data_IF_738415930766
#
_entry.id   IF_738415930766
#
_cell.length_a   1.000
_cell.length_b   1.000
_cell.length_c   1.000
_cell.angle_alpha   90.00
_cell.angle_beta   90.00
_cell.angle_gamma   90.00
#
_symmetry.space_group_name_H-M   'P 1'
#
loop_
_entity.id
_entity.type
_entity.pdbx_description
1 polymer ?
#
# COMPACT_ATOMS: atom_id res chain seq x y z
N UNK A 1 15.93 -5.86 2.56
CA UNK A 1 14.89 -5.04 1.99
C UNK A 1 13.46 -4.83 2.91
N UNK A 2 13.53 -3.50 3.57
CA UNK A 2 12.66 -3.28 4.67
C UNK A 2 11.23 -3.03 4.03
N UNK A 3 10.12 -4.09 4.56
CA UNK A 3 9.18 -3.93 3.63
C UNK A 3 8.25 -2.79 4.13
N UNK A 4 8.48 -2.00 4.93
CA UNK A 4 7.95 -0.72 5.12
C UNK A 4 8.71 0.58 5.17
N UNK A 5 10.07 0.80 4.75
CA UNK A 5 10.90 1.44 4.92
C UNK A 5 11.62 1.50 6.55
N UNK A 6 11.18 0.88 7.36
CA UNK A 6 11.19 0.39 9.14
C UNK A 6 11.54 -1.24 8.87
N UNK A 7 13.00 -1.67 9.34
CA UNK A 7 12.64 -3.00 10.13
C UNK A 7 12.04 -3.17 10.99
N UNK A 8 11.16 -4.49 11.21
CA UNK A 8 10.86 -4.67 12.62
C UNK A 8 11.83 -4.55 13.76
N UNK A 9 12.92 -5.08 13.10
CA UNK A 9 14.10 -4.90 14.85
C UNK A 9 13.90 -3.51 14.91
N UNK A 10 13.99 -2.56 14.35
CA UNK A 10 14.35 -1.03 14.70
C UNK A 10 12.93 -0.41 15.32
N UNK A 11 11.46 -1.30 14.98
CA UNK A 11 10.11 -1.05 15.61
C UNK A 11 10.09 -0.84 17.24
N UNK A 12 11.18 -2.38 17.14
CA UNK A 12 10.96 -3.50 19.08
C UNK A 12 11.93 -2.95 19.44
N UNK A 13 12.82 -2.03 18.87
CA UNK A 13 13.85 -1.30 19.91
C UNK A 13 13.85 0.53 19.89
N UNK A 14 13.14 0.75 19.39
CA UNK A 14 12.25 2.00 19.15
C UNK A 14 10.60 2.02 19.92
N UNK A 15 10.40 1.25 20.59
CA UNK A 15 8.52 1.37 20.66
C UNK A 15 7.84 2.24 21.10
N UNK A 16 8.88 3.51 22.10
CA UNK A 16 8.28 4.75 22.55
C UNK A 16 8.00 5.16 20.92
N UNK A 17 8.61 5.37 20.31
CA UNK A 17 8.37 5.77 18.49
C UNK A 17 7.58 5.39 18.22
N UNK A 18 7.34 3.67 17.87
CA UNK A 18 6.75 3.24 17.26
C UNK A 18 5.22 2.90 17.76
N UNK A 19 4.66 3.04 18.99
CA UNK A 19 3.61 2.39 19.92
C UNK A 19 2.32 2.51 18.83
N UNK A 20 1.89 3.40 18.73
CA UNK A 20 1.07 3.15 17.58
C UNK A 20 0.94 1.62 16.72
N UNK A 21 1.39 1.15 16.61
CA UNK A 21 1.33 0.22 15.42
C UNK A 21 0.83 -0.95 16.14
N UNK A 22 0.50 -1.06 17.61
CA UNK A 22 -0.30 -1.60 17.97
C UNK A 22 -2.10 -1.18 17.52
N UNK A 23 -2.15 -0.24 17.51
CA UNK A 23 -3.23 0.12 16.83
C UNK A 23 -3.65 -0.20 15.40
N UNK A 24 -2.84 -0.64 14.59
CA UNK A 24 -3.50 -1.23 13.74
C UNK A 24 -3.95 -2.93 13.32
N UNK A 25 -3.74 -3.79 14.93
CA UNK A 25 -4.68 -4.88 14.80
C UNK A 25 -5.88 -4.87 15.31
N UNK A 26 -6.03 -2.97 15.99
CA UNK A 26 -7.74 -3.00 16.43
C UNK A 26 -8.64 -3.53 15.73
N UNK A 27 -9.16 -3.30 14.54
CA UNK A 27 -9.91 -4.07 13.46
C UNK A 27 -9.93 -5.23 13.67
N UNK A 28 -8.66 -5.76 13.77
CA UNK A 28 -8.88 -7.53 14.10
C UNK A 28 -9.59 -7.79 15.17
N UNK A 29 -9.64 -7.29 16.17
CA UNK A 29 -10.50 -7.43 17.19
C UNK A 29 -11.56 -7.63 16.99
N UNK A 30 -12.26 -6.77 16.36
CA UNK A 30 -13.61 -6.51 15.91
C UNK A 30 -14.51 -7.09 14.74
N UNK A 31 -13.31 -7.54 13.88
CA UNK A 31 -13.68 -8.66 12.69
C UNK A 31 -13.72 -9.86 12.95
N UNK A 32 -15.54 -10.53 13.53
CA UNK A 32 -15.79 -11.61 13.62
C UNK A 32 -15.89 -12.71 12.68
N UNK A 33 -16.57 -11.83 11.21
CA UNK A 33 -17.30 -12.46 10.36
C UNK A 33 -16.56 -12.59 9.04
N UNK A 34 -16.56 -14.09 8.19
CA UNK A 34 -15.83 -13.76 6.93
C UNK A 34 -16.79 -13.46 5.89
N UNK A 35 -16.41 -12.66 5.13
CA UNK A 35 -16.69 -11.94 4.35
C UNK A 35 -17.43 -13.35 3.01
N UNK A 36 -18.64 -12.97 2.48
CA UNK A 36 -19.41 -13.88 1.92
C UNK A 36 -19.41 -13.42 0.53
N UNK A 37 -18.34 -13.07 -0.37
CA UNK A 37 -18.63 -12.90 -1.67
C UNK A 37 -17.83 -13.50 -2.43
N UNK A 38 -18.15 -13.78 -4.01
CA UNK A 38 -17.34 -14.42 -5.04
C UNK A 38 -17.02 -13.43 -5.55
N UNK A 39 -15.64 -13.02 -5.84
CA UNK A 39 -15.10 -12.08 -6.50
C UNK A 39 -14.15 -12.87 -7.71
N UNK A 40 -14.25 -12.06 -8.86
CA UNK A 40 -13.45 -12.21 -10.11
C UNK A 40 -11.89 -11.73 -10.22
N UNK A 41 -10.82 -12.13 -9.97
CA UNK A 41 -9.87 -11.87 -9.49
C UNK A 41 -8.88 -11.42 -11.01
N UNK A 42 -9.20 -11.99 -12.21
CA UNK A 42 -8.12 -11.36 -12.98
C UNK A 42 -9.26 -10.62 -14.13
N UNK A 43 -9.66 -9.30 -14.16
CA UNK A 43 -7.44 -8.95 -14.51
C UNK A 43 -7.53 -8.30 -13.14
N UNK A 44 -8.43 -7.31 -12.59
CA UNK A 44 -8.34 -5.97 -12.06
C UNK A 44 -7.32 -6.24 -10.15
N UNK A 45 -7.68 -7.20 -9.77
CA UNK A 45 -6.78 -7.98 -8.44
C UNK A 45 -5.21 -7.64 -8.79
N UNK A 46 -4.79 -8.28 -9.83
CA UNK A 46 -3.37 -8.36 -10.07
C UNK A 46 -3.13 -7.18 -11.04
N UNK A 47 -3.64 -6.68 -11.39
CA UNK A 47 -3.47 -5.20 -11.85
C UNK A 47 -3.50 -4.11 -11.06
N UNK A 48 -3.93 -4.40 -10.08
CA UNK A 48 -4.20 -3.25 -8.11
C UNK A 48 -2.82 -3.75 -7.83
N UNK A 49 -2.41 -4.69 -7.41
CA UNK A 49 -1.02 -5.35 -7.05
C UNK A 49 -0.32 -4.99 -7.51
N UNK A 50 0.23 -5.23 -8.73
CA UNK A 50 1.17 -4.66 -10.11
C UNK A 50 1.54 -2.85 -9.77
N UNK A 51 0.81 -2.14 -9.68
CA UNK A 51 0.37 -0.91 -9.22
C UNK A 51 0.96 -0.74 -8.35
N UNK A 52 0.12 -0.88 -7.38
CA UNK A 52 0.64 -1.01 -5.84
C UNK A 52 1.80 -1.06 -5.52
N UNK A 53 2.49 -2.29 -5.99
CA UNK A 53 3.80 -2.33 -5.64
C UNK A 53 4.94 -1.89 -6.25
N UNK A 54 5.00 -1.75 -7.42
CA UNK A 54 5.63 -0.52 -8.15
C UNK A 54 5.29 0.51 -8.28
N UNK A 55 4.18 1.04 -7.34
CA UNK A 55 4.10 2.59 -6.28
C UNK A 55 5.28 2.50 -5.61
N UNK A 56 5.11 1.66 -4.79
CA UNK A 56 6.13 1.54 -3.64
C UNK A 56 7.77 1.11 -3.51
N UNK A 57 7.91 0.79 -5.02
CA UNK A 57 8.88 0.62 -5.47
C UNK A 57 9.95 1.61 -6.04
N UNK A 58 8.96 2.43 -6.56
CA UNK A 58 9.35 4.19 -6.62
C UNK A 58 9.43 4.78 -5.80
N UNK A 59 9.05 4.82 -4.82
CA UNK A 59 8.55 6.06 -3.71
C UNK A 59 9.34 5.86 -2.64
N UNK A 60 10.00 4.09 -2.61
CA UNK A 60 11.54 4.19 -1.78
C UNK A 60 12.72 4.70 -2.69
N UNK A 61 12.46 5.25 -3.86
CA UNK A 61 13.80 6.25 -4.49
C UNK A 61 13.71 7.34 -4.31
N UNK A 62 12.30 8.09 -3.99
CA UNK A 62 12.16 9.36 -3.95
C UNK A 62 11.04 10.00 -3.11
N UNK A 63 11.05 9.26 -1.84
CA UNK A 63 11.23 9.69 -0.71
C UNK A 63 11.62 10.99 0.33
N UNK A 64 11.80 11.76 1.08
CA UNK A 64 12.88 13.06 1.44
C UNK A 64 14.35 12.76 2.00
N UNK A 65 14.97 12.56 1.88
CA UNK A 65 16.81 12.46 1.58
C UNK A 65 17.42 11.61 0.73
N UNK A 66 16.27 11.29 0.16
CA UNK A 66 17.07 10.11 -1.28
C UNK A 66 17.49 11.05 -2.38
N UNK A 67 18.66 10.35 -3.09
CA UNK A 67 19.15 10.69 -4.43
C UNK A 67 18.26 11.38 -5.55
N UNK A 68 17.00 10.77 -5.85
CA UNK A 68 15.70 11.22 -7.16
C UNK A 68 14.91 11.86 -6.05
N UNK A 69 14.64 12.08 -4.62
CA UNK A 69 13.73 13.52 -4.29
C UNK A 69 14.41 14.83 -4.81
N UNK A 70 13.67 15.05 -6.09
CA UNK A 70 13.40 16.60 -6.44
C UNK A 70 12.55 17.19 -6.39
N UNK A 71 11.60 17.99 -5.43
CA UNK A 71 10.16 18.72 -5.05
C UNK A 71 10.07 19.53 -6.13
N UNK A 72 10.93 20.15 -6.64
CA UNK A 72 10.92 21.28 -7.86
C UNK A 72 10.60 20.70 -8.80
N UNK A 73 11.18 19.63 -9.42
CA UNK A 73 10.61 18.52 -10.71
C UNK A 73 9.14 18.51 -11.15
N UNK A 74 9.43 18.58 -12.30
CA UNK A 74 7.95 18.02 -12.64
C UNK A 74 7.68 16.82 -12.65
N UNK A 75 9.07 15.89 -13.22
CA UNK A 75 8.91 14.36 -13.61
C UNK A 75 10.06 13.87 -11.59
N UNK A 76 9.31 13.35 -11.23
CA UNK A 76 9.92 13.07 -9.49
C UNK A 76 9.53 11.39 -9.62
N UNK A 77 9.75 10.54 -8.55
CA UNK A 77 9.27 9.70 -8.36
C UNK A 77 8.18 9.54 -7.48
N UNK A 78 7.73 10.67 -6.55
CA UNK A 78 6.62 10.94 -5.94
C UNK A 78 5.10 11.59 -6.84
N UNK A 79 5.19 12.01 -8.31
CA UNK A 79 4.69 12.14 -9.25
C UNK A 79 4.16 10.43 -9.61
N UNK A 80 4.91 9.85 -10.22
CA UNK A 80 4.85 8.61 -10.74
C UNK A 80 3.99 7.98 -9.44
N UNK A 81 4.63 8.04 -7.96
CA UNK A 81 4.16 7.05 -7.44
C UNK A 81 2.67 7.66 -6.95
N UNK A 82 2.00 8.62 -7.16
CA UNK A 82 0.30 9.01 -6.99
C UNK A 82 -0.17 8.33 -8.40
N UNK A 83 0.54 8.79 -9.70
CA UNK A 83 -0.31 7.05 -10.70
C UNK A 83 -0.15 6.80 -10.50
N UNK A 84 0.74 5.82 -10.38
CA UNK A 84 0.39 4.49 -9.55
C UNK A 84 -0.66 4.23 -8.63
N UNK A 85 -0.94 4.63 -8.18
CA UNK A 85 -1.71 4.94 -6.80
C UNK A 85 -2.90 4.59 -7.07
N UNK A 86 -3.24 6.03 -7.69
CA UNK A 86 -4.29 6.03 -8.74
C UNK A 86 -4.85 5.32 -9.56
N UNK A 87 -4.20 4.21 -10.35
CA UNK A 87 -3.99 3.52 -11.32
C UNK A 87 -4.82 1.98 -10.20
N UNK A 88 -3.78 1.82 -9.07
CA UNK A 88 -3.71 0.87 -8.09
C UNK A 88 -5.26 0.64 -7.62
N UNK A 89 -5.58 1.94 -7.25
CA UNK A 89 -7.08 2.33 -6.54
C UNK A 89 -8.22 1.69 -7.47
N UNK A 90 -8.15 2.50 -8.79
CA UNK A 90 -9.06 2.19 -9.91
C UNK A 90 -9.31 0.50 -10.15
N UNK A 91 -8.05 0.20 -10.05
CA UNK A 91 -8.28 -1.58 -10.80
C UNK A 91 -8.85 -2.43 -9.22
N UNK A 92 -8.83 -1.69 -8.02
CA UNK A 92 -9.30 -2.17 -6.63
C UNK A 92 -11.06 -2.14 -6.87
N UNK A 93 -11.59 -0.62 -7.49
CA UNK A 93 -12.87 -0.43 -7.40
C UNK A 93 -13.02 -1.57 -8.34
N UNK A 94 -13.02 -1.91 -9.82
CA UNK A 94 -13.39 -2.31 -10.60
C UNK A 94 -13.42 -4.27 -10.26
N UNK A 95 -12.09 -4.74 -9.35
CA UNK A 95 -12.12 -6.21 -8.34
C UNK A 95 -13.29 -5.84 -7.54
N UNK A 96 -13.65 -4.85 -6.38
CA UNK A 96 -14.70 -4.72 -5.82
C UNK A 96 -16.30 -5.00 -6.41
N UNK A 97 -15.95 -4.21 -7.93
CA UNK A 97 -17.51 -4.57 -8.31
C UNK A 97 -17.37 -5.99 -9.05
N UNK A 98 -16.79 -6.59 -9.01
CA UNK A 98 -17.14 -8.07 -9.55
C UNK A 98 -17.73 -9.14 -8.05
N UNK A 99 -18.09 -8.36 -6.92
CA UNK A 99 -19.01 -9.15 -5.68
C UNK A 99 -19.95 -9.76 -5.82
N UNK A 100 -20.36 -10.94 -5.97
CA UNK A 100 -21.27 -11.36 -6.21
C UNK A 100 -21.64 -12.18 -4.72
N UNK A 101 -22.51 -12.18 -4.46
CA UNK A 101 -23.36 -13.43 -3.54
C UNK A 101 -22.73 -14.52 -3.84
N UNK A 102 -21.93 -15.02 -2.01
CA UNK A 102 -22.14 -16.60 -2.41
C UNK A 102 -23.19 -17.60 -2.26
#
# INVERSE_FOLDING_TARGET
>A
MSVFGVFPNEIINNLDEFWWIILFWIPAIFVDKKHKTNKRYFPWYWLGILFYMSAFAVWLQGYPEQPLCNPDSLFQPHAIWHLLSACATLSFFFFFRTATNK
#
